data_IF_917988640517
#
_entry.id   IF_917988640517
#
_cell.length_a   1.000
_cell.length_b   1.000
_cell.length_c   1.000
_cell.angle_alpha   90.00
_cell.angle_beta   90.00
_cell.angle_gamma   90.00
#
_symmetry.space_group_name_H-M   'P 1'
#
loop_
_entity.id
_entity.type
_entity.pdbx_description
1 polymer ?
#
# COMPACT_ATOMS: atom_id res chain seq x y z
N UNK A 1 12.07 -3.14 -23.61
CA UNK A 1 12.88 -3.38 -22.41
C UNK A 1 13.48 -1.72 -21.86
N UNK A 2 12.23 -1.26 -21.30
CA UNK A 2 10.82 -1.41 -20.60
C UNK A 2 10.37 -0.30 -20.53
N UNK A 3 8.80 0.07 -20.91
CA UNK A 3 7.99 1.36 -20.75
C UNK A 3 7.50 0.85 -18.77
N UNK A 4 8.64 0.01 -18.10
CA UNK A 4 8.07 -0.05 -16.64
C UNK A 4 7.45 1.51 -16.32
N UNK A 5 7.92 2.40 -16.31
CA UNK A 5 7.31 3.55 -16.32
C UNK A 5 5.74 3.56 -16.51
N UNK A 6 5.42 2.91 -17.65
CA UNK A 6 3.74 3.26 -18.39
C UNK A 6 3.19 2.41 -17.26
N UNK A 7 3.95 0.78 -17.51
CA UNK A 7 2.92 0.33 -16.70
C UNK A 7 3.12 0.89 -15.13
N UNK A 8 3.70 1.29 -14.42
CA UNK A 8 3.77 1.72 -12.80
C UNK A 8 2.88 2.57 -12.68
N UNK A 9 2.34 3.33 -13.94
CA UNK A 9 1.38 4.44 -14.51
C UNK A 9 -0.04 3.67 -14.22
N UNK A 10 -0.13 2.64 -15.30
CA UNK A 10 -1.16 2.18 -15.12
C UNK A 10 -1.60 1.42 -13.76
N UNK A 11 -0.86 0.81 -13.20
CA UNK A 11 -1.26 0.26 -11.79
C UNK A 11 -1.24 1.48 -10.95
N UNK A 12 -0.92 2.04 -10.77
CA UNK A 12 -1.03 3.58 -9.90
C UNK A 12 -2.51 4.09 -10.17
N UNK A 13 -2.88 4.13 -11.69
CA UNK A 13 -4.07 4.96 -11.61
C UNK A 13 -4.92 3.78 -11.56
N UNK A 14 -5.25 2.47 -12.04
CA UNK A 14 -6.10 1.56 -12.43
C UNK A 14 -6.60 0.30 -11.15
N UNK A 15 -5.35 0.12 -10.18
CA UNK A 15 -5.84 -0.68 -9.53
C UNK A 15 -6.24 -0.11 -8.05
N UNK A 16 -6.30 -1.54 -7.58
CA UNK A 16 -7.09 -1.27 -6.59
C UNK A 16 -6.92 -2.68 -5.46
N UNK A 17 -7.75 -2.46 -4.37
CA UNK A 17 -7.61 -3.63 -3.21
C UNK A 17 -8.97 -3.81 -3.50
N UNK A 18 -9.04 -5.14 -3.50
CA UNK A 18 -10.99 -5.71 -3.49
C UNK A 18 -11.29 -6.33 -1.95
N UNK A 19 -12.46 -5.92 -1.65
CA UNK A 19 -12.67 -6.42 -0.56
C UNK A 19 -13.60 -7.98 -0.72
N UNK A 20 -13.87 -8.42 -1.72
CA UNK A 20 -14.26 -9.52 -2.42
C UNK A 20 -14.26 -10.01 -3.10
N UNK A 21 -12.89 -10.72 -3.59
CA UNK A 21 -12.38 -11.23 -4.85
C UNK A 21 -13.09 -12.12 -5.47
N UNK A 22 -13.68 -12.94 -5.13
CA UNK A 22 -14.41 -13.90 -5.52
C UNK A 22 -15.78 -13.25 -6.29
N UNK A 23 -16.63 -11.69 -5.58
CA UNK A 23 -17.39 -11.15 -5.97
C UNK A 23 -16.64 -10.38 -7.54
N UNK A 24 -15.81 -9.97 -7.56
CA UNK A 24 -14.97 -9.32 -8.11
C UNK A 24 -14.61 -9.42 -9.58
N UNK A 25 -13.84 -11.37 -8.85
CA UNK A 25 -13.80 -11.84 -10.24
C UNK A 25 -15.19 -12.85 -11.29
N UNK A 26 -16.38 -12.64 -10.71
CA UNK A 26 -17.47 -12.91 -11.21
C UNK A 26 -18.16 -11.77 -11.96
N UNK A 27 -17.92 -10.75 -11.52
CA UNK A 27 -18.37 -9.24 -12.26
C UNK A 27 -17.34 -9.32 -13.52
N UNK A 28 -16.07 -9.32 -13.15
CA UNK A 28 -15.05 -9.02 -14.04
C UNK A 28 -15.27 -10.28 -15.79
N UNK A 29 -15.54 -11.20 -15.27
CA UNK A 29 -16.24 -12.51 -15.92
C UNK A 29 -17.18 -11.64 -16.84
N UNK A 30 -18.27 -11.24 -16.90
CA UNK A 30 -19.38 -10.73 -17.60
C UNK A 30 -19.40 -9.99 -18.63
N UNK A 31 -19.71 -10.61 -19.60
CA UNK A 31 -19.17 -10.31 -21.14
C UNK A 31 -20.07 -8.57 -21.83
N UNK A 32 -20.48 -8.71 -20.93
CA UNK A 32 -21.61 -7.29 -21.40
C UNK A 32 -20.74 -6.33 -21.01
N UNK A 33 -20.48 -5.51 -21.14
CA UNK A 33 -19.30 -4.45 -20.90
C UNK A 33 -19.82 -2.92 -20.22
N UNK A 34 -21.38 -2.73 -20.71
CA UNK A 34 -22.15 -1.47 -20.40
C UNK A 34 -22.51 -2.14 -18.21
N UNK A 35 -22.87 -3.56 -17.60
CA UNK A 35 -22.96 -3.66 -16.38
C UNK A 35 -21.42 -4.21 -15.83
N UNK A 36 -20.60 -4.30 -16.56
CA UNK A 36 -19.35 -5.00 -16.07
C UNK A 36 -19.07 -3.51 -15.23
N UNK A 37 -18.66 -3.09 -14.32
CA UNK A 37 -17.68 -2.03 -13.73
C UNK A 37 -16.40 -2.23 -13.39
N UNK A 38 -16.12 -3.60 -13.45
CA UNK A 38 -14.36 -3.46 -13.40
C UNK A 38 -13.40 -3.53 -14.81
N UNK A 39 -13.87 -3.49 -15.71
CA UNK A 39 -13.14 -3.68 -17.43
C UNK A 39 -13.66 -1.98 -17.47
N UNK A 40 -11.97 -1.88 -17.53
CA UNK A 40 -11.75 -0.28 -18.04
C UNK A 40 -10.77 -0.15 -19.12
N UNK A 41 -10.17 0.76 -19.99
CA UNK A 41 -9.76 1.24 -21.04
C UNK A 41 -8.89 2.12 -20.33
N UNK A 42 -7.19 1.78 -20.29
CA UNK A 42 -6.32 3.06 -19.83
C UNK A 42 -5.78 3.69 -21.61
N UNK A 43 -5.76 4.82 -21.63
CA UNK A 43 -5.13 5.36 -22.73
C UNK A 43 -3.49 5.52 -22.54
N UNK A 44 -2.63 5.00 -23.07
CA UNK A 44 -1.42 5.04 -23.30
C UNK A 44 -0.82 6.53 -23.92
N UNK A 45 0.37 7.05 -23.37
CA UNK A 45 0.86 7.91 -23.94
C UNK A 45 1.46 7.87 -25.07
N UNK A 46 1.01 8.90 -26.16
CA UNK A 46 1.75 8.70 -27.50
C UNK A 46 3.47 9.40 -27.36
N UNK A 47 3.17 9.78 -26.15
CA UNK A 47 4.88 11.08 -26.31
C UNK A 47 4.68 12.11 -27.14
N UNK A 48 3.84 12.07 -27.74
CA UNK A 48 3.64 13.55 -28.62
C UNK A 48 2.80 14.68 -28.18
N UNK A 49 1.42 14.10 -28.22
CA UNK A 49 -0.09 14.65 -27.69
C UNK A 49 0.12 14.65 -26.34
N UNK A 50 0.01 13.11 -26.08
CA UNK A 50 -0.52 13.14 -23.94
C UNK A 50 1.44 12.45 -24.07
N UNK A 51 1.69 13.13 -22.78
CA UNK A 51 2.67 12.96 -22.23
C UNK A 51 2.43 11.55 -20.99
N UNK A 52 1.17 11.81 -20.45
CA UNK A 52 0.65 10.26 -19.33
C UNK A 52 -0.36 10.14 -19.83
N UNK A 53 -0.30 8.45 -19.39
CA UNK A 53 -2.07 7.86 -19.55
C UNK A 53 -2.80 8.07 -18.71
N UNK A 54 -4.14 8.05 -19.00
CA UNK A 54 -5.01 8.02 -18.09
C UNK A 54 -6.24 6.47 -17.87
N UNK A 55 -6.98 6.38 -17.18
CA UNK A 55 -8.41 5.53 -16.77
C UNK A 55 -9.05 6.17 -17.98
N UNK A 56 -9.75 5.87 -18.94
CA UNK A 56 -10.91 6.75 -20.11
C UNK A 56 -12.13 6.41 -19.07
N UNK A 57 -13.12 7.19 -18.75
CA UNK A 57 -14.00 7.41 -17.98
C UNK A 57 -15.15 6.78 -18.51
N UNK A 58 -16.10 6.00 -17.60
CA UNK A 58 -17.44 5.51 -19.08
C UNK A 58 -18.03 6.19 -19.26
N UNK A 59 -18.35 5.79 -20.74
CA UNK A 59 -18.89 6.58 -21.73
C UNK A 59 -18.59 7.52 -22.42
N UNK A 60 -17.38 7.91 -22.61
CA UNK A 60 -16.52 9.04 -22.96
C UNK A 60 -16.45 8.63 -24.48
N UNK A 61 -16.16 9.28 -25.51
CA UNK A 61 -16.39 9.20 -26.72
C UNK A 61 -14.78 8.51 -27.22
N UNK A 62 -14.71 7.17 -27.74
CA UNK A 62 -13.76 6.76 -28.22
C UNK A 62 -12.86 7.45 -29.32
N UNK A 63 -11.62 7.85 -29.22
CA UNK A 63 -10.52 8.36 -29.72
C UNK A 63 -9.95 7.12 -30.36
N UNK A 64 -9.90 6.25 -31.74
CA UNK A 64 -9.24 5.92 -32.50
C UNK A 64 -7.60 5.90 -32.65
N UNK A 65 -7.60 7.69 -32.11
CA UNK A 65 -6.03 8.06 -32.52
C UNK A 65 -5.13 7.62 -31.60
N UNK A 66 -5.26 7.09 -30.40
CA UNK A 66 -4.85 6.92 -29.48
C UNK A 66 -4.64 5.09 -28.82
N UNK A 67 -3.52 4.77 -28.87
CA UNK A 67 -3.41 3.19 -28.10
C UNK A 67 -4.22 3.33 -26.74
N UNK A 68 -5.11 2.19 -26.58
CA UNK A 68 -5.56 1.41 -25.27
C UNK A 68 -5.05 0.19 -24.87
N UNK A 69 -5.22 0.23 -23.60
CA UNK A 69 -5.24 -1.28 -22.93
C UNK A 69 -6.25 -1.28 -22.14
N UNK A 70 -7.18 -2.47 -22.51
CA UNK A 70 -8.42 -2.79 -22.15
C UNK A 70 -7.50 -3.68 -20.69
N UNK A 71 -8.32 -2.97 -19.73
CA UNK A 71 -7.80 -3.66 -17.78
C UNK A 71 -9.53 -4.54 -17.60
N UNK A 72 -8.59 -5.81 -16.72
CA UNK A 72 -10.19 -6.51 -16.10
C UNK A 72 -9.78 -6.81 -15.08
N UNK A 73 -9.60 -8.57 -14.54
CA UNK A 73 -9.13 -8.98 -13.36
C UNK A 73 -7.85 -8.20 -12.75
N UNK A 74 -6.91 -7.76 -13.82
CA UNK A 74 -5.27 -7.86 -13.41
C UNK A 74 -5.41 -6.62 -12.55
N UNK A 75 -7.01 -5.72 -12.36
CA UNK A 75 -6.89 -4.46 -11.25
C UNK A 75 -6.85 -4.99 -10.02
N UNK A 76 -7.30 -5.72 -10.02
CA UNK A 76 -7.54 -6.29 -8.04
C UNK A 76 -6.74 -7.33 -8.25
N UNK A 77 -6.47 -8.31 -8.66
CA UNK A 77 -5.54 -9.58 -9.04
C UNK A 77 -4.11 -9.35 -8.22
N UNK A 78 -3.80 -8.17 -9.09
CA UNK A 78 -1.92 -7.44 -8.76
C UNK A 78 -2.18 -7.16 -7.06
N UNK A 79 -2.94 -5.92 -6.63
CA UNK A 79 -2.76 -6.52 -4.91
C UNK A 79 -2.96 -7.49 -4.61
N UNK A 80 -3.44 -8.34 -4.93
CA UNK A 80 -4.72 -9.07 -4.12
C UNK A 80 -3.37 -10.48 -3.33
N UNK A 81 -1.73 -10.23 -4.41
CA UNK A 81 -0.82 -11.06 -3.76
C UNK A 81 -0.19 -10.45 -3.06
N UNK A 82 -0.42 -9.13 -2.32
CA UNK A 82 0.20 -8.71 -1.27
C UNK A 82 -1.23 -9.69 -0.21
N UNK A 83 -2.15 -10.06 -0.25
CA UNK A 83 -2.87 -10.52 0.77
C UNK A 83 -2.63 -12.27 0.66
N UNK A 84 -2.25 -13.02 -0.23
CA UNK A 84 -2.47 -13.94 -0.87
C UNK A 84 -1.16 -14.39 -1.89
N UNK A 85 -0.14 -14.72 -1.14
CA UNK A 85 1.01 -14.87 -2.53
C UNK A 85 1.25 -16.18 -2.40
N UNK A 86 0.44 -17.15 -1.88
CA UNK A 86 0.69 -18.50 -2.36
C UNK A 86 -0.48 -18.51 -4.19
N UNK A 87 -1.18 -17.73 -4.51
CA UNK A 87 -1.74 -17.87 -5.84
C UNK A 87 -0.84 -17.98 -7.04
N UNK A 88 0.23 -17.31 -6.25
CA UNK A 88 1.09 -17.24 -7.41
C UNK A 88 2.65 -17.74 -7.52
N UNK A 89 2.32 -18.80 -6.39
CA UNK A 89 3.54 -19.86 -5.81
C UNK A 89 4.91 -19.43 -5.04
N UNK A 90 4.07 -18.39 -4.03
CA UNK A 90 5.20 -17.71 -2.96
C UNK A 90 4.62 -18.03 -1.71
N UNK A 91 5.08 -19.02 -1.13
CA UNK A 91 5.05 -20.20 -0.17
C UNK A 91 5.51 -18.59 1.24
N UNK A 92 4.68 -17.76 1.07
CA UNK A 92 4.32 -16.73 2.77
C UNK A 92 3.17 -16.47 2.86
N UNK A 93 2.93 -16.20 4.31
CA UNK A 93 1.85 -15.27 4.90
C UNK A 93 1.38 -13.92 4.08
N UNK A 94 0.33 -13.70 4.06
CA UNK A 94 -0.44 -12.89 3.74
C UNK A 94 0.07 -11.56 4.61
N UNK A 95 -0.18 -10.27 4.36
CA UNK A 95 -0.27 -8.53 5.04
C UNK A 95 -0.99 -9.30 5.97
N UNK A 96 -2.37 -8.84 5.92
CA UNK A 96 -3.15 -9.51 7.52
C UNK A 96 -2.52 -10.61 8.31
N UNK A 97 -2.18 -11.85 7.72
CA UNK A 97 -1.65 -12.62 8.37
C UNK A 97 -0.71 -12.20 9.45
N UNK A 98 -0.08 -11.80 8.37
CA UNK A 98 1.37 -11.15 9.08
C UNK A 98 1.27 -9.91 10.50
N UNK A 99 0.48 -9.43 10.21
CA UNK A 99 -0.06 -8.59 11.63
C UNK A 99 -0.39 -9.39 12.58
N UNK A 100 -1.01 -10.44 12.19
CA UNK A 100 -1.76 -11.01 13.96
C UNK A 100 -1.01 -11.38 14.43
N UNK A 101 0.32 -12.28 13.48
CA UNK A 101 1.04 -13.10 13.98
C UNK A 101 2.34 -12.41 14.68
N UNK A 102 2.50 -11.45 13.97
CA UNK A 102 3.96 -10.43 14.53
C UNK A 102 2.98 -9.87 16.15
N UNK A 103 1.73 -9.52 16.01
CA UNK A 103 1.40 -8.93 17.18
C UNK A 103 1.46 -10.28 18.78
N UNK A 104 1.20 -11.42 18.00
CA UNK A 104 0.70 -12.80 18.83
C UNK A 104 2.38 -13.12 19.55
N UNK A 105 3.26 -12.56 18.91
CA UNK A 105 4.60 -12.87 19.39
C UNK A 105 4.82 -11.69 20.15
N UNK A 106 4.17 -10.73 20.11
CA UNK A 106 4.29 -9.64 21.91
C UNK A 106 3.99 -10.04 22.96
N UNK A 107 4.59 -9.75 24.09
CA UNK A 107 4.16 -9.79 25.67
C UNK A 107 2.59 -9.90 25.46
N UNK A 108 1.36 -10.48 25.84
CA UNK A 108 0.05 -10.12 26.13
C UNK A 108 -0.62 -9.16 26.36
N UNK A 109 0.20 -8.34 27.41
CA UNK A 109 -0.39 -7.34 28.00
C UNK A 109 -0.29 -6.03 26.83
N UNK A 110 0.78 -6.17 26.07
CA UNK A 110 1.06 -4.96 24.82
C UNK A 110 -0.30 -5.18 23.76
N UNK A 111 -0.65 -6.72 23.57
CA UNK A 111 -0.90 -6.74 22.32
C UNK A 111 -2.65 -5.67 22.20
N UNK A 112 -3.11 -5.47 23.22
CA UNK A 112 -4.53 -4.80 23.18
C UNK A 112 -3.73 -3.58 22.57
N UNK A 113 -3.15 -2.97 22.98
CA UNK A 113 -2.43 -1.51 22.42
C UNK A 113 -1.65 -1.85 20.91
N UNK A 114 -0.91 -3.12 20.72
CA UNK A 114 -0.71 -2.90 19.46
C UNK A 114 -1.95 -3.47 18.14
N UNK A 115 -3.20 -3.47 18.72
CA UNK A 115 -4.28 -4.18 17.23
C UNK A 115 -5.16 -2.69 17.58
N UNK A 116 -5.37 -2.53 19.17
CA UNK A 116 -5.76 -0.80 18.53
C UNK A 116 -5.00 0.62 17.89
N UNK A 117 -3.50 0.12 17.21
CA UNK A 117 -2.73 1.10 17.25
C UNK A 117 -1.65 0.70 15.32
N UNK A 118 -2.64 0.42 14.43
CA UNK A 118 -2.03 -0.16 13.39
C UNK A 118 -1.90 0.50 12.35
N UNK A 119 -1.07 1.35 11.68
CA UNK A 119 -0.92 2.58 11.52
C UNK A 119 -0.02 2.11 9.45
N UNK A 120 -0.88 2.38 8.22
CA UNK A 120 -0.31 2.23 6.93
C UNK A 120 0.30 3.21 6.98
N UNK A 121 1.72 2.86 6.21
CA UNK A 121 2.15 3.67 5.68
C UNK A 121 2.99 3.30 4.24
N UNK A 122 3.89 4.24 3.56
CA UNK A 122 4.63 3.70 2.20
C UNK A 122 3.72 3.45 1.41
N UNK A 123 4.55 3.25 0.04
CA UNK A 123 4.10 3.45 -1.40
C UNK A 123 2.58 2.60 -1.83
N UNK A 124 2.83 1.14 -1.38
CA UNK A 124 1.15 -0.09 -1.78
C UNK A 124 0.01 0.50 -0.69
N UNK A 125 0.67 1.25 0.16
CA UNK A 125 -0.44 1.74 1.23
C UNK A 125 -1.01 2.89 0.00
N UNK A 126 -1.10 3.26 -1.28
CA UNK A 126 -1.66 4.09 -1.78
C UNK A 126 -2.84 3.60 -2.48
N UNK A 127 -2.59 2.12 -3.17
CA UNK A 127 -3.83 1.60 -2.89
C UNK A 127 -5.60 1.89 -2.86
N UNK A 128 -5.97 2.03 -3.05
CA UNK A 128 -7.66 2.42 -2.72
C UNK A 128 -8.18 1.25 -2.22
N UNK A 129 -8.92 0.91 -1.44
CA UNK A 129 -9.61 -0.04 -0.40
C UNK A 129 -7.95 -0.76 0.37
N UNK A 130 -7.38 -0.32 0.61
CA UNK A 130 -5.77 -1.18 1.07
C UNK A 130 -6.58 -0.77 2.96
N UNK A 131 -6.77 -0.17 3.80
CA UNK A 131 -7.15 0.46 4.79
C UNK A 131 -8.38 -0.77 5.28
N UNK A 132 -9.53 -0.57 4.59
CA UNK A 132 -10.84 -1.32 4.70
C UNK A 132 -10.46 -2.72 4.88
N UNK A 133 -9.48 -3.25 3.83
CA UNK A 133 -9.19 -4.75 3.50
C UNK A 133 -8.54 -5.22 5.14
N UNK A 134 -7.59 -4.36 5.36
CA UNK A 134 -6.18 -4.66 6.40
C UNK A 134 -7.27 -4.95 7.78
N UNK A 135 -8.23 -3.65 7.82
CA UNK A 135 -8.40 -3.80 9.41
C UNK A 135 -10.32 -4.92 8.92
N UNK A 136 -10.44 -5.34 8.13
CA UNK A 136 -11.58 -6.34 8.02
C UNK A 136 -10.81 -7.46 8.37
N UNK A 137 -9.74 -7.85 7.50
CA UNK A 137 -8.66 -8.95 7.78
C UNK A 137 -8.67 -9.25 9.48
N UNK A 138 -7.86 -8.40 9.71
CA UNK A 138 -6.82 -8.54 11.15
C UNK A 138 -8.17 -8.33 11.99
N UNK A 139 -9.54 -7.66 11.84
CA UNK A 139 -10.39 -7.81 12.92
C UNK A 139 -11.09 -9.49 12.68
N UNK A 140 -11.40 -10.04 11.81
CA UNK A 140 -11.49 -11.69 11.31
C UNK A 140 -10.55 -12.22 11.70
N UNK A 141 -9.42 -11.89 12.36
CA UNK A 141 -8.26 -13.16 12.89
C UNK A 141 -7.89 -12.59 14.20
N UNK A 142 -7.92 -11.48 14.86
CA UNK A 142 -7.50 -11.00 16.34
C UNK A 142 -8.81 -11.49 17.31
N UNK A 143 -8.28 -11.93 18.43
CA UNK A 143 -9.46 -12.37 19.59
C UNK A 143 -10.93 -11.21 19.82
N UNK A 144 -12.05 -11.70 19.99
CA UNK A 144 -13.20 -10.68 20.19
C UNK A 144 -12.99 -9.81 21.28
N UNK A 145 -12.55 -10.01 22.22
CA UNK A 145 -12.15 -8.48 22.91
C UNK A 145 -11.05 -7.43 22.94
N UNK A 146 -10.66 -7.53 21.85
CA UNK A 146 -9.84 -6.83 21.17
C UNK A 146 -9.87 -6.00 20.20
N UNK A 147 -9.86 -4.61 20.44
CA UNK A 147 -10.45 -3.81 19.35
C UNK A 147 -9.41 -3.50 18.37
N UNK A 148 -9.63 -3.31 17.17
CA UNK A 148 -9.31 -3.81 16.09
C UNK A 148 -8.94 -2.10 15.60
N UNK A 149 -7.96 -1.11 15.55
CA UNK A 149 -7.95 -0.03 14.72
C UNK A 149 -6.92 0.36 13.82
N UNK A 150 -7.05 0.61 12.76
CA UNK A 150 -6.03 0.38 11.85
C UNK A 150 -5.99 2.29 10.66
N UNK A 151 -5.21 2.93 11.14
CA UNK A 151 -4.65 4.16 10.80
C UNK A 151 -4.14 4.46 9.11
N UNK A 152 -4.94 4.82 7.94
CA UNK A 152 -3.98 5.37 6.91
C UNK A 152 -4.18 6.78 6.82
N UNK A 153 -2.75 7.68 6.58
CA UNK A 153 -2.84 9.07 6.60
C UNK A 153 -2.85 9.32 5.20
N UNK A 154 -3.40 10.38 4.87
CA UNK A 154 -3.94 11.17 3.71
C UNK A 154 -2.82 10.93 2.68
N UNK A 155 -1.10 11.14 3.02
CA UNK A 155 -0.21 10.90 2.17
C UNK A 155 0.92 9.73 3.01
N UNK A 156 0.67 8.37 2.48
CA UNK A 156 1.63 7.62 3.31
C UNK A 156 2.90 7.61 2.47
N UNK A 157 3.38 8.13 1.57
CA UNK A 157 4.37 7.72 0.93
C UNK A 157 5.26 8.79 1.30
N UNK A 158 5.40 10.00 2.07
CA UNK A 158 6.23 10.79 2.58
C UNK A 158 5.91 11.17 4.13
N UNK A 159 5.33 10.09 4.77
CA UNK A 159 4.73 10.24 6.14
C UNK A 159 6.11 10.04 7.28
N UNK A 160 6.58 9.25 7.27
CA UNK A 160 7.77 9.25 7.85
C UNK A 160 8.74 10.69 7.61
N UNK A 161 9.09 10.81 6.73
CA UNK A 161 9.37 12.19 6.38
C UNK A 161 9.11 13.58 6.77
N UNK A 162 7.52 13.42 6.91
CA UNK A 162 6.49 14.39 7.72
C UNK A 162 6.92 14.41 9.44
N UNK A 163 7.34 12.91 9.44
CA UNK A 163 7.27 12.76 11.42
C UNK A 163 8.64 13.12 11.58
N UNK A 164 9.49 12.60 10.96
CA UNK A 164 11.19 13.25 10.97
C UNK A 164 11.01 14.62 10.89
N UNK A 165 10.33 15.63 10.11
CA UNK A 165 10.27 17.05 10.28
C UNK A 165 9.63 17.45 11.63
N UNK A 166 8.57 16.74 12.27
CA UNK A 166 7.87 17.44 13.28
C UNK A 166 9.25 17.30 14.13
N UNK A 167 9.76 15.75 14.23
CA UNK A 167 10.21 15.27 15.27
C UNK A 167 11.69 16.41 15.83
N UNK A 168 12.31 16.49 14.13
CA UNK A 168 13.18 17.81 14.31
C UNK A 168 12.91 19.12 14.42
N UNK A 169 11.44 19.53 15.04
CA UNK A 169 11.04 20.57 15.81
C UNK A 169 11.05 20.84 16.74
N UNK A 170 10.74 19.88 17.50
CA UNK A 170 10.96 18.95 19.01
C UNK A 170 12.25 19.94 20.21
N UNK A 171 12.35 20.49 21.30
CA UNK A 171 12.94 21.39 21.99
C UNK A 171 14.16 20.27 22.32
N UNK A 172 13.83 18.79 22.34
CA UNK A 172 14.41 17.86 23.12
C UNK A 172 15.17 17.29 21.83
N UNK A 173 15.00 17.42 20.50
CA UNK A 173 15.31 16.65 19.48
C UNK A 173 17.02 16.90 19.43
N UNK A 174 17.76 18.07 19.89
CA UNK A 174 18.88 18.07 20.04
C UNK A 174 20.13 17.47 21.61
N UNK A 175 18.59 17.16 22.60
CA UNK A 175 19.49 15.97 22.84
C UNK A 175 19.99 14.61 23.28
N UNK A 176 19.18 14.18 22.06
CA UNK A 176 19.85 12.87 21.58
C UNK A 176 20.40 12.44 20.16
N UNK A 177 20.55 14.01 19.81
CA UNK A 177 21.57 13.83 18.52
C UNK A 177 23.38 13.55 18.92
N UNK A 178 23.68 12.89 18.19
CA UNK A 178 25.09 12.69 17.86
C UNK A 178 26.09 13.62 17.57
N UNK A 179 26.42 14.68 18.34
CA UNK A 179 27.28 16.15 17.72
C UNK A 179 28.27 14.99 17.09
N UNK A 180 29.51 16.09 16.16
CA UNK A 180 30.51 15.58 15.63
C UNK A 180 31.83 15.14 16.90
N UNK A 181 31.56 16.58 17.40
CA UNK A 181 32.77 16.35 18.68
C UNK A 181 32.46 14.88 19.33
N UNK A 182 31.18 14.54 19.85
CA UNK A 182 31.27 13.11 20.38
C UNK A 182 31.52 11.95 19.74
N UNK A 183 31.28 11.86 18.11
CA UNK A 183 31.73 11.04 17.18
C UNK A 183 33.44 11.32 17.54
N UNK A 184 33.88 12.49 17.14
CA UNK A 184 35.10 12.33 16.94
C UNK A 184 36.21 11.65 18.16
N UNK A 185 35.77 11.75 18.86
CA UNK A 185 35.61 11.00 20.46
C UNK A 185 35.83 9.61 21.05
N UNK A 186 34.77 8.86 20.54
CA UNK A 186 33.78 7.76 20.58
C UNK A 186 33.80 7.07 19.20
N UNK A 187 33.72 7.56 18.09
CA UNK A 187 33.63 6.93 17.12
C UNK A 187 32.24 6.36 16.80
N UNK A 188 31.99 5.72 16.14
CA UNK A 188 30.81 4.61 15.52
C UNK A 188 30.07 3.83 16.77
N UNK A 189 30.87 3.63 17.44
CA UNK A 189 29.86 2.52 18.83
C UNK A 189 29.25 3.87 19.60
N UNK A 190 29.17 5.07 19.39
CA UNK A 190 28.04 6.02 20.48
C UNK A 190 27.08 6.01 19.22
N UNK A 191 27.04 6.27 18.25
CA UNK A 191 26.33 6.02 17.33
C UNK A 191 25.30 4.04 17.94
N UNK A 192 25.70 3.53 17.58
CA UNK A 192 25.47 2.05 17.73
C UNK A 192 24.42 2.12 19.60
N UNK A 193 25.10 2.73 20.35
CA UNK A 193 25.07 2.83 22.08
C UNK A 193 23.14 3.62 21.73
N UNK A 194 23.12 4.97 21.21
CA UNK A 194 22.10 5.76 20.96
C UNK A 194 21.19 5.80 20.55
N UNK A 195 21.54 4.74 19.01
CA UNK A 195 19.87 4.68 18.37
C UNK A 195 20.07 3.24 17.78
N UNK A 196 20.73 2.57 18.51
CA UNK A 196 20.31 0.20 17.53
C UNK A 196 20.30 0.48 16.35
N UNK A 197 20.62 1.17 15.39
CA UNK A 197 21.93 0.96 14.06
C UNK A 197 22.45 0.21 13.64
#
# INVERSE_FOLDING_TARGET
>A
MDETHVINQVKEDACYVSQDFNKDMEIARRRDNEDNSIVREYVLPDYTTLKRGYVRKPGSEKNDQFQTLRLTNERFAIPEVLFHPADIGIDQMGLSETIDHVISLCPEHTRPHLYENILLTGGCCGFPGMRERVASDVRALAPDEMEVNVVLPPNPITYAWEGGKLNSQDPEFYSYVVTKEEYEEEGLALCYERFDI
#
